data_IF_831775158031
#
_entry.id   IF_831775158031
#
_cell.length_a   1.000
_cell.length_b   1.000
_cell.length_c   1.000
_cell.angle_alpha   90.00
_cell.angle_beta   90.00
_cell.angle_gamma   90.00
#
_symmetry.space_group_name_H-M   'P 1'
#
loop_
_entity.id
_entity.type
_entity.pdbx_description
1 polymer ?
#
# COMPACT_ATOMS: atom_id res chain seq x y z
N UNK A 1 -64.37 -25.80 -8.53
CA UNK A 1 -62.80 -25.27 -8.36
C UNK A 1 -63.18 -25.93 -7.07
N UNK A 2 -61.46 -25.75 -7.59
CA UNK A 2 -60.40 -26.19 -6.61
C UNK A 2 -60.40 -27.56 -5.91
N UNK A 3 -59.79 -28.32 -6.52
CA UNK A 3 -58.89 -29.97 -6.12
C UNK A 3 -58.21 -30.14 -4.64
N UNK A 4 -58.26 -30.90 -3.45
CA UNK A 4 -58.00 -31.21 -2.82
C UNK A 4 -56.96 -32.26 -3.07
N UNK A 5 -55.83 -32.36 -3.54
CA UNK A 5 -55.22 -33.48 -3.57
C UNK A 5 -53.57 -33.82 -2.29
N UNK A 6 -53.29 -34.63 -1.64
CA UNK A 6 -52.66 -35.29 -0.62
C UNK A 6 -51.18 -34.84 -0.93
N UNK A 7 -50.32 -34.77 0.18
CA UNK A 7 -49.35 -34.36 0.23
C UNK A 7 -48.27 -35.85 0.26
N UNK A 8 -47.28 -36.47 -0.92
CA UNK A 8 -46.26 -37.04 -0.45
C UNK A 8 -45.20 -36.84 -0.17
N UNK A 9 -44.46 -36.62 0.84
CA UNK A 9 -43.26 -36.19 0.54
C UNK A 9 -42.16 -38.15 0.36
N UNK A 10 -41.02 -37.60 -0.49
CA UNK A 10 -39.97 -38.52 -1.02
C UNK A 10 -38.85 -38.13 -0.08
N UNK A 11 -38.29 -38.82 0.68
CA UNK A 11 -37.03 -38.52 1.28
C UNK A 11 -35.99 -38.96 0.70
N UNK A 12 -35.86 -38.40 -0.79
CA UNK A 12 -34.20 -38.40 -1.01
C UNK A 12 -33.26 -38.56 -0.42
N UNK A 13 -32.30 -38.87 0.74
CA UNK A 13 -31.19 -38.60 0.98
C UNK A 13 -30.34 -38.86 -0.33
N UNK A 14 -29.33 -38.28 -0.62
CA UNK A 14 -28.31 -37.93 -1.51
C UNK A 14 -26.88 -37.56 -0.45
N UNK A 15 -26.26 -38.83 -0.19
CA UNK A 15 -24.80 -38.79 0.38
C UNK A 15 -23.60 -37.88 -0.47
N UNK A 16 -23.28 -36.88 -0.82
CA UNK A 16 -21.89 -36.45 -0.75
C UNK A 16 -20.88 -36.64 -0.06
N UNK A 17 -20.09 -37.64 -0.53
CA UNK A 17 -19.10 -37.79 -0.08
C UNK A 17 -18.03 -36.58 -0.64
N UNK A 18 -18.04 -35.80 -0.13
CA UNK A 18 -16.91 -34.30 -0.56
C UNK A 18 -15.57 -35.03 0.12
N UNK A 19 -14.97 -35.81 -1.20
CA UNK A 19 -13.25 -35.70 -1.28
C UNK A 19 -13.09 -34.59 -0.81
N UNK A 20 -12.20 -34.45 0.32
CA UNK A 20 -11.07 -33.41 0.56
C UNK A 20 -10.04 -33.73 -0.06
N UNK A 21 -9.71 -32.85 -1.43
CA UNK A 21 -8.60 -32.21 -1.72
C UNK A 21 -7.63 -31.33 -1.40
N UNK A 22 -7.37 -31.62 -0.18
CA UNK A 22 -6.08 -31.20 0.69
C UNK A 22 -5.26 -30.29 -0.28
N UNK A 23 -6.10 -29.08 -0.89
CA UNK A 23 -4.82 -28.30 -1.44
C UNK A 23 -3.45 -28.34 -0.56
N UNK A 24 -2.49 -29.03 -0.82
CA UNK A 24 -1.36 -28.77 -0.26
C UNK A 24 -0.65 -27.42 -0.83
N UNK A 25 -0.56 -26.10 -0.18
CA UNK A 25 0.18 -25.04 -0.75
C UNK A 25 1.44 -25.00 -0.52
N UNK A 26 2.07 -24.91 -1.45
CA UNK A 26 3.96 -25.09 -1.68
C UNK A 26 4.68 -24.36 -0.76
N UNK A 27 4.94 -24.30 0.56
CA UNK A 27 5.33 -23.52 1.39
C UNK A 27 6.78 -23.63 0.65
N UNK A 28 6.90 -22.89 -0.82
CA UNK A 28 8.33 -22.51 -0.72
C UNK A 28 8.82 -21.35 0.07
N UNK A 29 9.97 -21.76 0.82
CA UNK A 29 10.52 -20.07 1.86
C UNK A 29 10.18 -18.91 0.49
N UNK A 30 9.39 -18.16 1.14
CA UNK A 30 9.07 -16.73 0.77
C UNK A 30 10.02 -15.96 0.94
N UNK A 31 10.93 -15.49 -0.22
CA UNK A 31 12.10 -15.35 -0.59
C UNK A 31 11.39 -13.48 -0.29
N UNK A 32 12.70 -12.76 0.72
CA UNK A 32 11.76 -11.49 0.67
C UNK A 32 12.38 -10.94 -0.33
N UNK A 33 11.13 -10.24 -0.87
CA UNK A 33 11.17 -9.82 -2.09
C UNK A 33 12.11 -8.06 -1.75
N UNK A 34 12.65 -7.86 -2.94
CA UNK A 34 13.43 -6.20 -2.99
C UNK A 34 12.12 -5.55 -3.09
N UNK A 35 11.95 -3.56 -1.93
CA UNK A 35 11.22 -2.75 -2.03
C UNK A 35 11.81 -1.91 -2.89
N UNK A 36 11.34 -0.67 -3.44
CA UNK A 36 11.28 -0.01 -4.43
C UNK A 36 10.47 0.86 -4.36
N UNK A 37 10.43 1.90 -3.66
CA UNK A 37 9.72 3.36 -3.71
C UNK A 37 9.71 4.44 -4.08
N UNK A 38 8.72 4.57 -4.92
CA UNK A 38 9.08 6.25 -5.96
C UNK A 38 8.09 6.91 -5.91
N UNK A 39 8.85 8.18 -5.31
CA UNK A 39 7.93 9.05 -4.62
C UNK A 39 8.20 10.37 -5.83
N UNK A 40 7.30 11.06 -6.36
CA UNK A 40 7.12 12.15 -7.20
C UNK A 40 6.73 13.33 -6.16
N UNK A 41 7.26 14.61 -6.87
CA UNK A 41 6.74 15.63 -6.07
C UNK A 41 5.98 16.22 -6.62
N UNK A 42 4.87 17.02 -6.17
CA UNK A 42 4.18 17.93 -6.77
C UNK A 42 3.01 17.20 -7.64
N UNK A 43 2.94 16.09 -8.11
CA UNK A 43 2.71 15.08 -9.33
C UNK A 43 0.96 15.16 -8.85
N UNK A 44 0.13 16.13 -9.87
CA UNK A 44 -0.93 15.63 -9.38
C UNK A 44 -1.84 13.84 -9.62
N UNK A 45 -3.07 13.74 -9.25
CA UNK A 45 -3.45 12.25 -10.13
C UNK A 45 -3.94 12.41 -11.02
N UNK A 46 -3.76 13.34 -12.19
CA UNK A 46 -4.78 13.29 -13.53
C UNK A 46 -2.74 13.68 -14.10
N UNK A 47 -2.08 13.82 -13.51
CA UNK A 47 -0.66 14.30 -14.43
C UNK A 47 -0.27 12.69 -14.50
N UNK A 48 -0.81 11.82 -15.27
CA UNK A 48 -0.54 10.31 -15.83
C UNK A 48 -1.28 10.06 -17.14
N UNK A 49 -0.84 9.41 -18.08
CA UNK A 49 -1.27 9.23 -19.07
C UNK A 49 -2.46 7.68 -19.14
N UNK A 50 -2.02 6.97 -18.08
CA UNK A 50 -2.61 5.95 -17.34
C UNK A 50 -4.33 6.52 -16.73
N UNK A 51 -4.24 7.72 -16.25
CA UNK A 51 -5.22 8.47 -15.70
C UNK A 51 -6.08 8.87 -16.65
N UNK A 52 -5.85 9.14 -17.83
CA UNK A 52 -6.85 9.53 -19.09
C UNK A 52 -5.75 10.85 -19.38
N UNK A 53 -4.81 11.32 -18.65
CA UNK A 53 -3.99 12.46 -19.90
C UNK A 53 -3.94 12.45 -21.12
N UNK A 54 -4.07 12.90 -22.21
CA UNK A 54 -3.75 13.07 -23.63
C UNK A 54 -2.33 13.69 -23.54
N UNK A 55 -1.81 14.47 -22.85
CA UNK A 55 -0.92 15.40 -22.90
C UNK A 55 0.69 15.15 -22.40
N UNK A 56 0.23 14.60 -21.59
CA UNK A 56 1.43 13.97 -20.75
C UNK A 56 1.74 12.69 -20.77
N UNK A 57 3.00 12.54 -21.09
CA UNK A 57 3.69 10.86 -21.71
C UNK A 57 4.05 10.28 -20.58
N UNK A 58 3.34 9.42 -20.11
CA UNK A 58 4.54 8.26 -18.97
C UNK A 58 4.49 7.28 -18.97
N UNK A 59 4.84 6.62 -19.83
CA UNK A 59 5.14 5.10 -20.92
C UNK A 59 5.40 4.12 -19.31
N UNK A 60 6.41 4.60 -18.69
CA UNK A 60 6.68 3.27 -17.69
C UNK A 60 5.85 3.46 -16.56
N UNK A 61 5.47 4.65 -16.07
CA UNK A 61 4.12 4.52 -15.00
C UNK A 61 2.94 3.73 -14.91
N UNK A 62 2.77 4.36 -16.56
CA UNK A 62 1.39 3.50 -17.13
C UNK A 62 1.58 2.03 -17.17
N UNK A 63 3.04 1.79 -17.63
CA UNK A 63 3.33 -0.33 -17.51
C UNK A 63 2.94 -0.53 -16.28
N UNK A 64 4.15 0.31 -15.55
CA UNK A 64 3.43 -0.36 -14.22
C UNK A 64 1.97 -0.21 -13.52
N UNK A 65 1.31 0.79 -13.73
CA UNK A 65 -0.12 0.70 -13.57
C UNK A 65 -0.57 -0.61 -14.45
N UNK A 66 -0.40 -1.13 -15.28
CA UNK A 66 -1.28 -2.13 -16.41
C UNK A 66 -0.95 -3.20 -15.39
N UNK A 67 0.06 -3.67 -15.12
CA UNK A 67 1.17 -4.62 -14.87
C UNK A 67 0.62 -5.33 -13.40
N UNK A 68 0.45 -4.16 -12.54
CA UNK A 68 -0.08 -4.29 -11.14
C UNK A 68 -1.04 -3.40 -10.50
N UNK A 69 -1.32 -2.64 -9.72
CA UNK A 69 -2.33 -2.19 -9.21
C UNK A 69 -2.22 -1.13 -8.61
N UNK A 70 -3.66 -0.18 -9.75
CA UNK A 70 -3.83 1.20 -9.47
C UNK A 70 -4.78 1.89 -8.65
N UNK A 71 -3.97 2.35 -7.38
CA UNK A 71 -5.13 3.17 -6.77
C UNK A 71 -5.80 4.69 -7.10
N UNK A 72 -6.77 4.03 -7.66
CA UNK A 72 -7.71 5.69 -8.33
C UNK A 72 -7.92 6.89 -6.96
N UNK A 73 -8.30 6.27 -6.50
CA UNK A 73 -8.45 6.90 -4.91
C UNK A 73 -7.28 7.09 -4.41
N UNK A 74 -6.23 7.19 -4.25
CA UNK A 74 -5.32 7.31 -3.21
C UNK A 74 -5.10 8.97 -2.95
N UNK A 75 -5.27 9.47 -1.50
CA UNK A 75 -5.23 10.33 -0.96
C UNK A 75 -4.10 10.87 0.19
N UNK A 76 -3.52 11.82 0.33
CA UNK A 76 -2.47 12.29 0.69
C UNK A 76 -3.38 13.06 2.16
N UNK A 77 -2.41 12.92 3.38
CA UNK A 77 -3.53 13.16 4.02
C UNK A 77 -2.96 14.59 4.65
N UNK A 78 -2.09 15.23 4.47
CA UNK A 78 -2.17 16.72 4.29
C UNK A 78 -1.25 17.26 3.21
N UNK A 79 -1.53 18.40 2.36
CA UNK A 79 -1.18 18.53 0.87
C UNK A 79 -0.19 19.67 1.45
N UNK A 80 0.92 19.16 1.43
CA UNK A 80 2.41 19.83 2.05
C UNK A 80 3.56 19.07 1.43
N UNK A 81 4.26 19.21 1.00
CA UNK A 81 5.12 18.04 1.13
C UNK A 81 6.45 18.08 2.05
N UNK A 82 6.38 18.89 2.80
CA UNK A 82 6.89 18.30 4.22
C UNK A 82 6.41 17.41 4.94
N UNK A 83 4.63 17.92 5.60
CA UNK A 83 3.86 16.54 6.38
C UNK A 83 3.68 15.87 5.53
N UNK A 84 3.54 15.89 4.73
CA UNK A 84 2.84 14.56 3.43
C UNK A 84 4.42 13.34 3.65
N UNK A 85 5.14 13.55 3.25
CA UNK A 85 6.64 13.02 3.50
C UNK A 85 6.94 12.48 4.96
N UNK A 86 6.65 13.51 5.90
CA UNK A 86 6.72 12.62 7.35
C UNK A 86 5.22 11.92 7.96
N UNK A 87 4.26 12.21 6.65
CA UNK A 87 3.25 11.09 7.10
C UNK A 87 3.65 9.70 6.29
N UNK A 88 4.06 9.99 5.38
CA UNK A 88 4.75 8.28 4.46
C UNK A 88 5.75 8.00 5.27
N UNK A 89 6.88 8.65 5.96
CA UNK A 89 7.78 7.74 6.41
C UNK A 89 7.18 7.09 7.96
N UNK A 90 6.38 8.04 9.07
CA UNK A 90 5.61 7.49 10.16
C UNK A 90 4.87 6.87 9.82
N UNK A 91 3.70 6.86 8.96
CA UNK A 91 2.58 6.59 8.49
C UNK A 91 1.98 6.89 9.98
N UNK A 92 2.14 8.25 10.71
CA UNK A 92 1.03 8.53 11.65
C UNK A 92 0.28 10.21 10.67
N UNK A 93 -0.61 10.91 11.22
CA UNK A 93 -1.49 12.32 10.54
C UNK A 93 -0.27 13.18 11.06
N UNK A 94 -0.60 13.96 10.16
CA UNK A 94 0.34 15.62 10.73
C UNK A 94 -0.21 16.38 12.34
N UNK A 95 -1.37 15.50 12.81
CA UNK A 95 -2.14 15.57 13.73
C UNK A 95 -1.30 14.99 15.32
N UNK A 96 -0.55 14.02 14.70
CA UNK A 96 0.20 13.62 15.65
C UNK A 96 1.69 13.60 15.55
N UNK A 97 2.49 13.65 14.38
CA UNK A 97 3.85 13.66 14.56
C UNK A 97 4.27 15.05 14.09
N UNK A 98 3.44 16.01 14.40
CA UNK A 98 3.45 17.74 14.08
C UNK A 98 4.74 18.20 13.27
N UNK A 99 4.95 17.84 12.17
CA UNK A 99 5.61 18.28 11.26
C UNK A 99 5.38 18.82 10.17
N UNK A 100 5.62 20.28 9.98
CA UNK A 100 5.70 20.89 8.81
C UNK A 100 6.58 22.04 8.84
N UNK A 101 6.41 23.15 8.01
CA UNK A 101 7.45 24.14 7.60
C UNK A 101 6.92 25.25 8.84
N UNK A 102 8.58 25.12 9.57
CA UNK A 102 8.29 26.38 10.42
C UNK A 102 8.28 25.25 12.09
N UNK A 103 8.42 24.04 12.03
CA UNK A 103 7.99 23.51 13.40
C UNK A 103 9.43 22.72 13.62
N UNK A 104 10.30 23.38 12.92
CA UNK A 104 12.10 22.22 13.71
C UNK A 104 12.32 21.27 13.17
N UNK A 105 12.85 20.23 13.47
CA UNK A 105 13.15 18.56 13.53
C UNK A 105 11.66 17.85 13.45
N UNK A 106 11.69 16.55 12.61
CA UNK A 106 10.80 15.50 13.31
C UNK A 106 11.69 15.20 14.11
N UNK A 107 10.51 14.49 15.27
CA UNK A 107 11.15 14.04 16.83
C UNK A 107 11.16 12.45 17.05
N UNK A 108 12.54 12.40 17.19
CA UNK A 108 13.00 11.36 17.10
C UNK A 108 12.50 9.98 17.14
N UNK A 109 11.46 10.21 18.04
CA UNK A 109 10.43 8.98 18.77
C UNK A 109 9.61 8.57 17.17
N UNK A 110 9.47 9.20 16.42
CA UNK A 110 8.52 8.98 14.85
C UNK A 110 9.26 8.41 14.37
N UNK A 111 10.76 9.05 14.40
CA UNK A 111 11.66 8.41 13.18
C UNK A 111 12.13 6.96 13.54
N UNK A 112 12.02 6.31 14.61
CA UNK A 112 12.14 5.27 15.17
C UNK A 112 12.11 4.29 14.78
N UNK A 113 10.64 4.59 14.37
CA UNK A 113 9.19 4.03 13.37
C UNK A 113 8.81 4.05 12.45
N UNK A 114 10.05 4.26 11.93
CA UNK A 114 9.95 5.16 10.14
C UNK A 114 9.92 3.85 9.55
N UNK A 115 9.28 3.37 8.13
CA UNK A 115 9.32 2.15 7.81
C UNK A 115 10.92 1.89 7.17
N UNK A 116 11.67 2.81 6.28
CA UNK A 116 12.89 2.38 6.64
C UNK A 116 13.75 1.92 7.47
N UNK A 117 12.92 2.42 8.98
CA UNK A 117 14.04 1.93 9.76
C UNK A 117 13.99 0.67 10.61
N UNK A 118 12.44 0.29 10.17
CA UNK A 118 11.88 -1.25 10.62
C UNK A 118 12.17 -1.97 9.80
N UNK A 119 12.43 -1.67 8.01
CA UNK A 119 12.99 -2.49 7.31
C UNK A 119 14.56 -2.79 7.56
N UNK A 120 15.16 -1.86 7.72
CA UNK A 120 16.77 -2.07 8.52
C UNK A 120 16.95 -2.81 10.01
N UNK A 121 16.16 -2.99 10.17
CA UNK A 121 16.06 -3.38 11.75
C UNK A 121 15.91 -4.93 11.68
N UNK A 122 14.78 -4.85 10.39
CA UNK A 122 14.08 -6.62 9.96
C UNK A 122 15.47 -7.28 8.95
N UNK A 123 16.24 -6.61 8.82
CA UNK A 123 17.44 -7.39 7.54
C UNK A 123 17.35 -7.02 6.45
N UNK A 124 16.56 -6.01 6.10
CA UNK A 124 16.75 -5.54 4.85
C UNK A 124 17.91 -4.06 4.20
N UNK A 125 18.45 -4.60 3.33
CA UNK A 125 19.47 -3.24 3.53
C UNK A 125 18.67 -2.06 2.53
N UNK A 126 18.48 -0.98 3.30
CA UNK A 126 17.85 0.17 3.11
C UNK A 126 18.83 1.40 2.63
N UNK A 127 17.79 2.03 1.55
CA UNK A 127 18.53 3.59 0.56
C UNK A 127 18.03 4.26 0.47
N UNK A 128 18.21 5.60 0.29
CA UNK A 128 17.61 7.03 -0.05
C UNK A 128 18.22 7.72 -1.32
N UNK A 129 17.17 7.69 -2.54
CA UNK A 129 18.24 8.76 -3.31
C UNK A 129 17.09 9.87 -3.71
N UNK A 130 17.62 11.07 -3.36
CA UNK A 130 16.71 12.21 -3.91
C UNK A 130 16.05 12.94 -2.37
N UNK A 131 14.67 13.57 -2.27
CA UNK A 131 14.24 14.21 -1.48
C UNK A 131 14.01 13.44 -0.04
N UNK A 132 14.12 13.18 0.97
CA UNK A 132 13.78 13.19 2.36
C UNK A 132 12.67 14.09 2.76
N UNK A 133 13.04 15.26 2.37
CA UNK A 133 11.81 16.26 2.69
C UNK A 133 11.57 16.21 4.30
N UNK A 134 11.97 15.74 5.10
CA UNK A 134 12.15 15.57 6.73
C UNK A 134 13.18 16.25 7.30
N UNK A 135 13.59 17.11 7.94
CA UNK A 135 14.85 17.66 8.79
C UNK A 135 15.19 16.62 9.95
N UNK A 136 16.03 15.89 10.40
CA UNK A 136 16.70 14.68 10.66
C UNK A 136 18.00 14.64 10.81
N UNK A 137 18.62 14.96 12.69
CA UNK A 137 20.36 15.06 12.67
C UNK A 137 20.47 13.85 12.09
N UNK A 138 20.22 12.52 12.50
CA UNK A 138 20.80 11.01 11.78
C UNK A 138 19.98 10.79 10.66
N UNK A 139 20.06 11.48 9.43
CA UNK A 139 19.14 11.07 8.06
C UNK A 139 20.11 10.29 7.31
N UNK A 140 21.83 10.10 7.53
CA UNK A 140 22.58 9.35 7.12
C UNK A 140 22.36 7.96 7.33
N UNK A 141 22.03 7.87 9.05
CA UNK A 141 21.68 6.88 9.27
C UNK A 141 20.45 6.12 8.79
N UNK A 142 20.14 6.37 8.25
CA UNK A 142 18.43 5.85 7.62
C UNK A 142 18.61 4.45 6.63
#
# INVERSE_FOLDING_TARGET
MKRFASKNYVLGGVLMIGTATSVTGQSGSLKRPNIIFVLTDDQRADALGYAGNKIIQTPEMDRLAREGVYFKNAFVTTPISAASRASILTGLYERTHGYTFGQGDLKKPYMDIAYPVLLKNNGYYTGLFGKLGVNYKDAESL
#
